data_IF_353114321625
#
_entry.id   IF_353114321625
#
_cell.length_a   1.000
_cell.length_b   1.000
_cell.length_c   1.000
_cell.angle_alpha   90.00
_cell.angle_beta   90.00
_cell.angle_gamma   90.00
#
_symmetry.space_group_name_H-M   'P 1'
#
loop_
_entity.id
_entity.type
_entity.pdbx_description
1 polymer ?
#
# COMPACT_ATOMS: atom_id res chain seq x y z
N UNK A 1 11.98 -36.41 10.58
CA UNK A 1 12.81 -35.57 10.68
C UNK A 1 13.17 -35.01 9.46
N UNK A 2 13.98 -35.68 8.54
CA UNK A 2 13.87 -35.16 7.52
C UNK A 2 13.27 -34.65 6.69
N UNK A 3 12.00 -35.33 6.28
CA UNK A 3 10.85 -34.93 5.93
C UNK A 3 10.05 -33.57 5.91
N UNK A 4 10.24 -33.35 7.81
CA UNK A 4 9.51 -32.11 8.54
C UNK A 4 11.03 -30.58 7.58
N UNK A 5 12.03 -31.18 7.61
CA UNK A 5 13.09 -30.39 7.20
C UNK A 5 12.74 -29.57 5.53
N UNK A 6 12.79 -30.67 4.64
CA UNK A 6 12.28 -30.61 3.22
C UNK A 6 10.73 -29.62 3.04
N UNK A 7 9.87 -30.37 3.89
CA UNK A 7 8.71 -29.55 4.05
C UNK A 7 8.77 -27.99 4.46
N UNK A 8 9.60 -27.61 5.54
CA UNK A 8 10.05 -26.36 6.12
C UNK A 8 10.58 -25.57 4.93
N UNK A 9 11.84 -25.93 4.53
CA UNK A 9 12.32 -25.57 2.91
C UNK A 9 11.20 -25.18 1.87
N UNK A 10 10.73 -26.40 1.59
CA UNK A 10 9.55 -25.92 0.97
C UNK A 10 8.59 -24.18 1.28
N UNK A 11 8.28 -24.40 2.17
CA UNK A 11 7.16 -23.27 2.56
C UNK A 11 8.04 -21.95 2.59
N UNK A 12 9.41 -22.10 2.85
CA UNK A 12 10.00 -20.86 2.86
C UNK A 12 10.22 -20.44 1.51
N UNK A 13 10.43 -21.44 0.73
CA UNK A 13 10.74 -20.99 -0.67
C UNK A 13 9.49 -20.68 -1.59
N UNK A 14 8.50 -21.22 -1.39
CA UNK A 14 7.23 -20.45 -1.76
C UNK A 14 6.82 -19.01 -0.92
N UNK A 15 6.74 -18.62 0.11
CA UNK A 15 6.85 -17.31 0.50
C UNK A 15 7.96 -16.09 0.13
N UNK A 16 9.17 -16.84 -0.45
CA UNK A 16 9.59 -15.99 -0.62
C UNK A 16 9.43 -15.63 -2.70
N UNK A 17 8.98 -16.32 -2.77
CA UNK A 17 8.81 -16.38 -4.58
C UNK A 17 7.47 -15.36 -4.38
N UNK A 18 6.47 -15.59 -3.54
CA UNK A 18 5.65 -15.23 -3.32
C UNK A 18 5.47 -12.97 -3.14
N UNK A 19 6.51 -13.38 -1.99
CA UNK A 19 6.79 -12.11 -1.93
C UNK A 19 7.48 -11.03 -2.83
N UNK A 20 8.65 -11.82 -3.81
CA UNK A 20 8.78 -11.21 -4.85
C UNK A 20 7.77 -11.01 -6.50
N UNK A 21 6.90 -11.85 -5.91
CA UNK A 21 5.84 -11.41 -7.10
C UNK A 21 4.73 -9.74 -6.82
N UNK A 22 4.39 -9.84 -5.30
CA UNK A 22 4.07 -9.22 -4.61
C UNK A 22 5.05 -7.42 -5.43
N UNK A 23 6.49 -7.66 -4.69
CA UNK A 23 7.10 -6.46 -5.11
C UNK A 23 6.66 -6.04 -6.39
N UNK A 24 7.36 -7.21 -7.32
CA UNK A 24 7.41 -6.69 -8.45
C UNK A 24 5.91 -6.17 -9.57
N UNK A 25 4.72 -6.39 -8.98
CA UNK A 25 3.32 -6.06 -9.01
C UNK A 25 3.33 -4.97 -8.60
N UNK A 26 3.61 -4.46 -7.52
CA UNK A 26 3.33 -3.29 -6.91
C UNK A 26 4.17 -2.35 -7.69
N UNK A 27 5.48 -2.52 -8.01
CA UNK A 27 6.24 -1.54 -8.59
C UNK A 27 6.03 -1.49 -10.25
N UNK A 28 5.04 -2.68 -10.94
CA UNK A 28 4.57 -2.27 -12.18
C UNK A 28 3.28 -1.47 -12.17
N UNK A 29 2.45 -1.56 -10.88
CA UNK A 29 1.11 -0.25 -10.89
C UNK A 29 1.81 0.91 -10.54
N UNK A 30 2.65 1.13 -9.78
CA UNK A 30 3.30 2.68 -9.41
C UNK A 30 4.00 3.17 -11.61
N UNK A 31 3.91 2.20 -11.88
CA UNK A 31 4.67 2.60 -12.95
C UNK A 31 3.57 2.76 -14.32
N UNK A 32 2.76 1.72 -13.86
CA UNK A 32 1.34 2.10 -14.91
C UNK A 32 0.23 3.33 -15.02
N UNK A 33 0.65 3.46 -13.38
CA UNK A 33 0.20 4.94 -12.91
C UNK A 33 0.34 6.24 -13.41
N UNK A 34 1.85 5.91 -14.09
CA UNK A 34 2.73 6.80 -14.30
C UNK A 34 3.06 7.82 -13.27
N UNK A 35 3.49 7.38 -12.11
CA UNK A 35 3.17 8.16 -10.30
C UNK A 35 5.17 7.72 -10.56
N UNK A 36 5.52 7.16 -11.15
CA UNK A 36 7.39 7.20 -10.85
C UNK A 36 7.83 8.30 -11.51
N UNK A 37 7.79 8.40 -12.78
CA UNK A 37 8.24 9.80 -13.68
C UNK A 37 7.44 10.88 -13.46
N UNK A 38 5.79 11.12 -12.77
CA UNK A 38 5.45 12.28 -12.62
C UNK A 38 6.10 13.13 -10.69
N UNK A 39 6.34 11.84 -10.18
CA UNK A 39 6.81 12.42 -9.11
C UNK A 39 7.80 11.99 -8.86
N UNK A 40 9.20 11.91 -10.56
CA UNK A 40 10.69 11.65 -10.33
C UNK A 40 10.68 10.68 -8.74
N UNK A 41 9.92 9.94 -8.65
CA UNK A 41 10.61 8.49 -7.44
C UNK A 41 11.55 7.60 -8.08
N UNK A 42 12.91 7.43 -7.79
CA UNK A 42 13.46 6.80 -7.58
C UNK A 42 13.18 4.82 -7.21
N UNK A 43 13.43 4.16 -8.45
CA UNK A 43 13.04 2.62 -8.59
C UNK A 43 13.52 1.76 -6.47
N UNK A 44 15.04 2.40 -6.63
CA UNK A 44 15.22 2.19 -5.21
C UNK A 44 14.47 2.80 -4.15
N UNK A 45 14.14 3.47 -3.85
CA UNK A 45 13.54 4.50 -2.63
C UNK A 45 12.36 3.83 -2.81
N UNK A 46 11.71 3.32 -3.90
CA UNK A 46 10.24 2.70 -4.31
C UNK A 46 10.40 1.48 -3.17
N UNK A 47 11.36 0.54 -3.71
CA UNK A 47 11.34 -0.73 -3.18
C UNK A 47 11.56 -0.81 -1.67
N UNK A 48 12.68 -0.09 -1.70
CA UNK A 48 12.65 0.38 0.15
C UNK A 48 11.36 0.71 0.84
N UNK A 49 10.91 1.11 0.65
CA UNK A 49 9.55 2.14 0.79
C UNK A 49 8.86 0.52 0.86
N UNK A 50 8.03 -0.07 -0.17
CA UNK A 50 8.02 -1.17 0.00
C UNK A 50 7.85 -2.35 0.83
N UNK A 51 8.90 -2.40 0.91
CA UNK A 51 9.71 -3.32 1.77
C UNK A 51 9.48 -3.04 3.46
N UNK A 52 9.75 -1.82 3.80
CA UNK A 52 9.53 -1.57 4.93
C UNK A 52 8.15 -1.41 5.60
N UNK A 53 6.99 -1.41 4.75
CA UNK A 53 5.69 -1.23 4.38
C UNK A 53 5.14 -2.35 4.73
N UNK A 54 5.81 -3.17 4.25
CA UNK A 54 5.61 -4.77 4.64
C UNK A 54 6.31 -5.15 5.26
N UNK A 55 7.34 -5.12 6.17
CA UNK A 55 7.96 -5.87 7.75
C UNK A 55 7.02 -5.00 8.62
N UNK A 56 6.18 -3.79 8.17
CA UNK A 56 5.28 -3.10 9.57
C UNK A 56 4.10 -3.77 9.59
N UNK A 57 3.81 -4.76 8.76
CA UNK A 57 2.66 -6.05 8.84
C UNK A 57 3.09 -6.68 9.74
N UNK A 58 2.02 -7.38 10.75
CA UNK A 58 1.80 -8.26 11.31
C UNK A 58 1.48 -9.36 10.39
N UNK A 59 1.37 -10.83 11.34
CA UNK A 59 0.34 -12.40 10.84
C UNK A 59 -0.63 -12.96 11.50
N UNK A 60 -1.96 -11.75 11.82
CA UNK A 60 -3.05 -11.59 11.99
C UNK A 60 -3.74 -13.00 10.99
N UNK A 61 -4.69 -13.05 10.88
CA UNK A 61 -5.65 -14.03 10.02
C UNK A 61 -6.13 -13.39 8.54
N UNK A 62 -6.62 -12.07 9.21
CA UNK A 62 -6.87 -11.73 7.93
C UNK A 62 -5.90 -10.00 7.85
N UNK A 63 -5.76 -9.25 8.88
CA UNK A 63 -5.11 -7.88 8.37
C UNK A 63 -3.54 -7.88 8.21
N UNK A 64 -3.15 -8.45 7.37
CA UNK A 64 -1.88 -9.44 7.03
C UNK A 64 -1.06 -8.46 5.59
N UNK A 65 -0.19 -8.65 5.58
CA UNK A 65 0.60 -7.88 4.47
C UNK A 65 -0.10 -8.57 2.79
N UNK A 66 -1.19 -10.00 2.91
CA UNK A 66 -1.74 -10.42 1.79
C UNK A 66 -3.05 -9.40 1.35
N UNK A 67 -3.67 -9.35 2.23
CA UNK A 67 -5.12 -7.96 2.54
C UNK A 67 -4.30 -6.57 2.15
N UNK A 68 -3.56 -6.62 2.73
CA UNK A 68 -3.27 -5.14 2.36
C UNK A 68 -2.75 -4.93 0.67
N UNK A 69 -2.08 -5.61 0.11
CA UNK A 69 -1.63 -5.57 -1.18
C UNK A 69 -2.99 -6.03 -2.10
N UNK A 70 -4.03 -6.97 -1.76
CA UNK A 70 -5.41 -7.12 -2.58
C UNK A 70 -5.97 -5.94 -2.25
N UNK A 71 -5.99 -5.02 -1.40
CA UNK A 71 -6.46 -3.46 -1.57
C UNK A 71 -6.01 -2.67 -1.71
N UNK A 72 -4.32 -2.51 -2.30
CA UNK A 72 -3.85 -1.59 -3.24
C UNK A 72 -4.31 -2.20 -4.75
N UNK A 73 -4.11 -3.47 -4.95
CA UNK A 73 -3.97 -4.01 -5.91
C UNK A 73 -5.83 -3.43 -6.80
N UNK A 74 -6.71 -3.68 -6.02
CA UNK A 74 -8.56 -3.16 -6.05
C UNK A 74 -8.13 -1.65 -6.25
N UNK A 75 -7.70 -0.93 -5.37
CA UNK A 75 -7.43 0.23 -6.01
C UNK A 75 -7.02 0.69 -7.00
N UNK A 76 -5.80 0.01 -7.49
CA UNK A 76 -5.40 0.38 -8.79
C UNK A 76 -5.76 0.15 -10.13
N UNK A 77 -6.74 -1.18 -9.95
CA UNK A 77 -8.20 -1.69 -11.25
C UNK A 77 -8.86 -0.73 -11.20
N UNK A 78 -9.54 0.15 -9.96
CA UNK A 78 -10.41 1.00 -9.67
C UNK A 78 -10.06 2.38 -10.30
N UNK A 79 -8.36 2.60 -10.12
CA UNK A 79 -7.79 3.88 -11.11
C UNK A 79 -8.04 3.47 -12.17
N UNK A 80 -7.29 2.51 -12.76
CA UNK A 80 -7.15 2.35 -14.41
C UNK A 80 -9.12 1.99 -14.95
N UNK A 81 -9.59 2.18 -14.20
CA UNK A 81 -11.20 1.06 -15.03
C UNK A 81 -11.92 1.87 -14.66
N UNK A 82 -12.00 2.98 -13.35
CA UNK A 82 -13.64 3.65 -13.14
C UNK A 82 -12.89 4.95 -13.55
N UNK A 83 -14.52 6.00 -14.08
CA UNK A 83 -14.51 7.17 -14.43
C UNK A 83 -13.69 8.22 -12.94
N UNK A 84 -13.78 7.75 -12.13
CA UNK A 84 -13.43 7.95 -10.72
C UNK A 84 -11.77 9.32 -11.50
N UNK A 85 -11.03 8.28 -11.87
CA UNK A 85 -9.55 8.88 -11.70
C UNK A 85 -9.41 9.62 -13.15
N UNK A 86 -10.21 10.07 -14.24
CA UNK A 86 -10.33 10.90 -15.74
C UNK A 86 -11.09 12.56 -14.98
N UNK A 87 -12.19 12.48 -14.07
CA UNK A 87 -12.11 13.83 -13.93
C UNK A 87 -12.38 14.08 -12.15
N UNK A 88 -12.22 13.33 -11.10
CA UNK A 88 -12.78 13.61 -9.71
C UNK A 88 -11.59 13.55 -9.02
N UNK A 89 -10.42 12.96 -9.27
CA UNK A 89 -9.05 13.23 -8.42
C UNK A 89 -7.37 13.76 -9.06
N UNK A 90 -7.09 14.40 -8.26
CA UNK A 90 -5.97 14.90 -9.11
C UNK A 90 -4.58 13.63 -8.90
N UNK A 91 -3.26 14.18 -9.67
CA UNK A 91 -2.78 13.21 -9.30
C UNK A 91 -1.82 12.64 -7.80
N UNK A 92 -1.76 13.93 -7.53
CA UNK A 92 -1.43 13.87 -6.06
C UNK A 92 -2.38 12.91 -5.28
N UNK A 93 -4.05 13.24 -5.04
CA UNK A 93 -4.53 12.46 -4.54
C UNK A 93 -4.71 11.12 -4.91
N UNK A 94 -4.35 10.55 -6.68
CA UNK A 94 -4.01 9.53 -6.98
C UNK A 94 -2.82 8.27 -6.15
N UNK A 95 -1.62 9.49 -5.85
CA UNK A 95 -0.51 9.13 -5.20
C UNK A 95 -0.79 8.84 -3.67
N UNK A 96 -1.18 9.59 -3.07
CA UNK A 96 -1.86 9.77 -1.32
C UNK A 96 -2.38 8.11 -1.43
N UNK A 97 -3.97 7.87 -2.47
CA UNK A 97 -4.74 6.60 -2.17
C UNK A 97 -4.08 5.57 -2.39
N UNK A 98 -3.37 5.64 -3.40
CA UNK A 98 -2.01 4.10 -3.48
C UNK A 98 -1.10 4.21 -2.85
N UNK A 99 -0.68 4.99 -1.96
CA UNK A 99 0.00 4.74 -1.21
C UNK A 99 -0.60 4.64 0.37
N UNK A 100 -1.64 4.85 0.98
CA UNK A 100 -2.65 4.96 1.56
C UNK A 100 -3.01 3.72 1.85
N UNK A 101 -3.66 2.90 0.60
CA UNK A 101 -3.65 1.12 0.77
C UNK A 101 -3.31 0.49 0.97
N UNK A 102 -1.68 1.28 0.39
CA UNK A 102 -1.16 -0.02 0.68
C UNK A 102 -0.04 -0.03 2.53
N UNK A 103 -0.84 1.14 2.77
CA UNK A 103 -0.51 1.30 4.65
C UNK A 103 -1.31 1.45 5.51
N UNK A 104 -2.39 1.15 5.13
CA UNK A 104 -3.85 1.38 6.23
C UNK A 104 -4.12 0.36 7.02
N UNK A 105 -3.03 -0.61 7.55
CA UNK A 105 -3.53 -1.83 8.33
C UNK A 105 -1.98 -2.21 9.01
N UNK A 106 -0.97 -1.20 8.99
CA UNK A 106 0.39 -1.26 9.59
C UNK A 106 0.44 -1.31 10.84
N UNK A 107 1.05 -2.57 11.67
CA UNK A 107 0.77 -2.92 13.14
C UNK A 107 -0.35 -3.58 13.62
N UNK A 108 -1.15 -3.81 12.46
CA UNK A 108 -2.69 -4.42 13.05
C UNK A 108 -2.46 -5.71 14.14
N UNK A 109 -2.70 -5.32 15.27
CA UNK A 109 -3.16 -6.07 16.00
C UNK A 109 -4.05 -7.54 16.33
N UNK A 110 -5.09 -7.35 15.92
CA UNK A 110 -6.19 -8.06 15.66
C UNK A 110 -7.41 -8.01 16.41
N UNK A 111 -7.16 -6.42 17.07
CA UNK A 111 -8.52 -6.16 17.75
C UNK A 111 -9.23 -5.50 17.29
N UNK A 112 -10.80 -5.09 17.16
CA UNK A 112 -11.65 -4.88 16.63
C UNK A 112 -11.67 -3.28 17.32
N UNK A 113 -11.57 -2.39 17.35
CA UNK A 113 -12.11 -0.92 18.03
C UNK A 113 -10.94 0.00 18.44
N UNK A 114 -10.94 1.30 17.97
CA UNK A 114 -10.73 2.74 18.46
C UNK A 114 -9.42 3.25 18.21
N UNK A 115 -8.52 2.50 18.26
CA UNK A 115 -7.03 3.42 17.87
C UNK A 115 -6.56 3.14 16.51
N UNK A 116 -6.50 3.31 15.93
CA UNK A 116 -5.90 3.68 14.39
C UNK A 116 -5.24 4.96 14.03
N UNK A 117 -4.56 5.56 14.81
CA UNK A 117 -4.16 6.50 14.86
C UNK A 117 -2.63 7.04 14.11
N UNK A 118 -2.13 5.44 13.20
CA UNK A 118 -0.77 5.06 13.17
C UNK A 118 -0.62 5.16 11.21
N UNK A 119 -1.83 5.55 10.70
CA UNK A 119 -1.98 5.53 9.59
C UNK A 119 -1.41 6.61 8.55
N UNK A 120 -2.04 7.70 9.08
CA UNK A 120 -1.00 9.07 8.70
C UNK A 120 0.15 9.37 8.79
N UNK A 121 1.24 8.70 10.01
CA UNK A 121 2.57 8.85 9.72
C UNK A 121 3.52 8.69 9.04
N UNK A 122 2.90 7.70 7.91
CA UNK A 122 4.04 6.96 7.28
C UNK A 122 3.79 7.35 6.09
N UNK A 123 2.42 7.60 5.78
CA UNK A 123 2.01 8.76 4.71
C UNK A 123 2.76 10.01 4.38
N UNK A 124 3.00 10.68 5.51
CA UNK A 124 3.70 11.95 5.90
C UNK A 124 4.78 11.55 5.64
N UNK A 125 5.29 10.75 6.21
CA UNK A 125 7.23 10.17 5.86
C UNK A 125 7.45 10.40 4.69
N UNK A 126 6.97 9.38 3.47
CA UNK A 126 6.37 9.17 2.31
C UNK A 126 6.49 9.97 1.60
N UNK A 127 5.46 10.86 2.00
CA UNK A 127 5.49 12.08 0.88
C UNK A 127 6.29 13.45 1.73
N UNK A 128 7.23 13.18 2.81
CA UNK A 128 7.90 14.16 2.84
C UNK A 128 9.34 14.10 2.28
N UNK A 129 9.48 12.58 2.34
CA UNK A 129 11.15 12.00 1.37
C UNK A 129 10.45 12.64 -0.03
N UNK A 130 9.77 12.63 -0.82
CA UNK A 130 9.51 12.94 -1.65
C UNK A 130 10.08 14.37 -2.24
N UNK A 131 10.20 15.16 -1.44
CA UNK A 131 10.43 16.24 -1.39
C UNK A 131 9.48 17.17 -2.22
N UNK A 132 8.47 16.21 -1.88
CA UNK A 132 6.87 17.26 -2.50
C UNK A 132 6.90 18.39 -1.17
N UNK A 133 6.86 19.59 -1.39
CA UNK A 133 6.60 20.74 -0.73
C UNK A 133 5.06 20.72 0.12
N UNK A 134 5.00 19.81 1.03
CA UNK A 134 3.43 19.82 1.81
C UNK A 134 3.61 21.55 1.62
N UNK A 135 2.64 22.29 1.10
CA UNK A 135 1.24 22.71 1.51
C UNK A 135 0.22 21.71 1.78
N UNK A 136 0.13 21.91 3.32
CA UNK A 136 -0.78 21.19 4.27
C UNK A 136 -2.07 21.08 3.55
N UNK A 137 -2.19 19.66 2.55
CA UNK A 137 -3.30 19.57 1.68
C UNK A 137 -4.49 19.94 2.81
N UNK A 138 -5.59 21.02 2.76
CA UNK A 138 -6.13 21.14 4.33
C UNK A 138 -7.37 20.02 3.92
N UNK A 139 -7.13 19.59 5.55
CA UNK A 139 -7.34 18.22 6.06
C UNK A 139 -8.66 17.91 5.70
N UNK A 140 -9.33 19.13 5.71
CA UNK A 140 -11.29 19.69 5.02
C UNK A 140 -11.79 19.07 4.07
N UNK A 141 -11.09 18.74 2.91
CA UNK A 141 -11.45 18.26 1.85
C UNK A 141 -10.59 16.87 1.62
N UNK A 142 -10.48 16.21 2.17
CA UNK A 142 -10.55 14.33 1.43
C UNK A 142 -11.71 14.27 1.83
N UNK A 143 -12.63 13.61 0.79
CA UNK A 143 -13.39 13.36 0.25
C UNK A 143 -13.02 11.60 0.15
N UNK A 144 -11.77 11.41 0.52
CA UNK A 144 -11.07 9.63 0.42
C UNK A 144 -11.45 8.98 1.59
N UNK A 145 -12.48 9.75 2.77
CA UNK A 145 -13.08 9.01 3.17
C UNK A 145 -13.99 8.90 3.46
N UNK A 146 -15.05 8.67 2.35
CA UNK A 146 -16.37 8.19 2.10
C UNK A 146 -15.66 6.74 1.16
N UNK A 147 -14.55 6.67 0.09
CA UNK A 147 -14.11 5.73 -0.60
C UNK A 147 -13.40 4.69 0.34
N UNK A 148 -13.05 5.06 2.35
CA UNK A 148 -13.14 4.13 2.87
C UNK A 148 -14.25 2.84 3.42
N UNK A 149 -15.21 3.48 3.64
CA UNK A 149 -16.45 3.21 4.34
C UNK A 149 -17.36 2.48 3.03
N UNK A 150 -16.92 2.52 1.51
CA UNK A 150 -17.65 2.00 0.71
C UNK A 150 -16.94 0.45 0.53
N UNK A 151 -15.73 0.29 0.91
CA UNK A 151 -14.86 -1.26 1.26
C UNK A 151 -15.07 -2.31 2.43
N UNK A 152 -15.93 -1.57 3.20
CA UNK A 152 -16.41 -2.42 4.41
C UNK A 152 -17.68 -3.54 3.85
N UNK A 153 -17.49 -3.68 2.88
CA UNK A 153 -18.47 -5.03 3.03
C UNK A 153 -17.48 -6.20 2.68
#
# INVERSE_FOLDING_TARGET
MYKNVQDAQHRTKLANELMMYHMKCTLSMFHNLNLINRWRISRRTLAQFILMVRRGYRTPAYHNWMHAFSVAHFVYVCIKNLPLANNQLDDIEILALFVASLCHDIDHRGTNNSFQVIQIRLIIVFLFRLKLKMFIVPIRKFKIINLFLILNF
#
